data_IF_847742373814
#
_entry.id   IF_847742373814
#
_cell.length_a   1.000
_cell.length_b   1.000
_cell.length_c   1.000
_cell.angle_alpha   90.00
_cell.angle_beta   90.00
_cell.angle_gamma   90.00
#
_symmetry.space_group_name_H-M   'P 1'
#
loop_
_entity.id
_entity.type
_entity.pdbx_description
1 polymer ?
#
# COMPACT_ATOMS: atom_id res chain seq x y z
N UNK A 1 -33.82 -22.75 12.84
CA UNK A 1 -32.87 -22.68 11.48
C UNK A 1 -31.31 -23.16 12.05
N UNK A 2 -30.42 -24.15 11.85
CA UNK A 2 -29.29 -24.70 12.24
C UNK A 2 -28.70 -23.83 11.54
N UNK A 3 -27.61 -23.02 12.56
CA UNK A 3 -26.51 -22.66 12.09
C UNK A 3 -25.38 -23.40 10.94
N UNK A 4 -25.06 -22.64 10.28
CA UNK A 4 -23.45 -23.51 9.50
C UNK A 4 -22.45 -23.76 11.00
N UNK A 5 -22.24 -25.18 10.98
CA UNK A 5 -20.86 -25.39 11.55
C UNK A 5 -19.94 -25.37 10.53
N UNK A 6 -18.84 -24.49 11.27
CA UNK A 6 -17.32 -23.79 10.87
C UNK A 6 -16.44 -24.91 11.44
N UNK A 7 -16.25 -26.20 10.62
CA UNK A 7 -15.36 -27.03 11.23
C UNK A 7 -14.02 -26.15 11.33
N UNK A 8 -13.21 -26.91 12.66
CA UNK A 8 -11.75 -26.91 13.38
C UNK A 8 -11.05 -26.98 12.00
N UNK A 9 -9.74 -26.31 11.56
CA UNK A 9 -9.03 -26.29 10.95
C UNK A 9 -8.15 -27.84 10.97
N UNK A 10 -8.08 -28.64 10.08
CA UNK A 10 -7.11 -30.18 10.74
C UNK A 10 -5.73 -29.86 10.98
N UNK A 11 -5.25 -30.37 11.98
CA UNK A 11 -3.48 -30.58 12.38
C UNK A 11 -2.79 -31.13 11.42
N UNK A 12 -2.94 -31.19 10.24
CA UNK A 12 -2.19 -32.11 9.11
C UNK A 12 -1.55 -31.51 7.95
N UNK A 13 -1.21 -29.93 8.14
CA UNK A 13 -0.83 -29.34 7.11
C UNK A 13 0.84 -29.52 7.37
N UNK A 14 1.73 -29.66 6.66
CA UNK A 14 2.93 -29.60 7.09
C UNK A 14 3.06 -28.34 7.27
N UNK A 15 4.19 -27.70 8.03
CA UNK A 15 4.85 -26.68 8.11
C UNK A 15 5.48 -26.25 7.31
N UNK A 16 5.45 -25.31 6.53
CA UNK A 16 6.35 -24.66 5.40
C UNK A 16 7.88 -24.97 5.99
N UNK A 17 8.57 -25.12 4.81
CA UNK A 17 9.93 -25.59 4.48
C UNK A 17 10.67 -25.22 3.35
N UNK A 18 12.32 -24.66 3.70
CA UNK A 18 12.98 -24.68 3.06
C UNK A 18 12.59 -24.76 1.46
N UNK A 19 12.35 -26.51 1.34
CA UNK A 19 12.24 -26.39 -0.23
C UNK A 19 10.82 -25.69 -0.71
N UNK A 20 10.25 -25.58 -0.17
CA UNK A 20 8.55 -24.69 -0.60
C UNK A 20 9.01 -23.24 -1.33
N UNK A 21 10.05 -22.69 -0.14
CA UNK A 21 10.47 -21.84 -0.33
C UNK A 21 11.01 -21.38 -1.66
N UNK A 22 12.01 -22.38 -1.68
CA UNK A 22 12.56 -22.62 -2.76
C UNK A 22 11.88 -22.86 -4.45
N UNK A 23 11.06 -23.39 -4.19
CA UNK A 23 10.29 -23.99 -5.31
C UNK A 23 9.60 -22.76 -5.22
N UNK A 24 8.70 -22.16 -4.49
CA UNK A 24 7.89 -20.77 -4.62
C UNK A 24 8.61 -19.41 -5.80
N UNK A 25 9.73 -19.23 -5.23
CA UNK A 25 11.31 -18.28 -5.73
C UNK A 25 11.19 -18.76 -6.82
N UNK A 26 11.68 -19.74 -7.49
CA UNK A 26 12.20 -19.88 -8.35
C UNK A 26 10.59 -20.73 -9.58
N UNK A 27 9.75 -20.81 -9.58
CA UNK A 27 8.75 -20.70 -10.09
C UNK A 27 7.98 -19.72 -10.74
N UNK A 28 8.01 -18.71 -9.58
CA UNK A 28 7.95 -17.32 -9.35
C UNK A 28 8.97 -16.36 -10.61
N UNK A 29 9.95 -16.86 -10.46
CA UNK A 29 10.87 -15.75 -11.44
C UNK A 29 10.71 -16.63 -12.54
N UNK A 30 10.26 -17.44 -12.57
CA UNK A 30 10.76 -18.26 -14.02
C UNK A 30 9.50 -17.98 -15.10
N UNK A 31 8.24 -17.65 -14.28
CA UNK A 31 7.35 -16.66 -15.02
C UNK A 31 7.57 -15.42 -15.30
N UNK A 32 8.16 -14.86 -14.06
CA UNK A 32 8.44 -12.75 -14.32
C UNK A 32 9.34 -13.03 -15.40
N UNK A 33 10.31 -13.73 -15.18
CA UNK A 33 11.18 -13.10 -16.34
C UNK A 33 10.94 -13.40 -18.29
N UNK A 34 9.54 -14.32 -18.16
CA UNK A 34 9.11 -14.57 -19.54
C UNK A 34 7.59 -13.86 -19.85
N UNK A 35 7.16 -12.83 -18.60
CA UNK A 35 6.37 -11.79 -18.68
C UNK A 35 6.67 -10.63 -19.92
N UNK A 36 5.85 -10.20 -20.52
CA UNK A 36 6.43 -9.28 -21.49
C UNK A 36 6.06 -8.07 -20.79
N UNK A 37 5.77 -7.61 -19.83
CA UNK A 37 5.94 -6.07 -19.07
C UNK A 37 6.77 -6.53 -17.94
N UNK A 38 7.22 -7.05 -17.20
CA UNK A 38 7.65 -7.61 -16.24
C UNK A 38 9.39 -7.98 -16.52
N UNK A 39 8.88 -9.01 -17.77
CA UNK A 39 10.60 -9.32 -17.99
C UNK A 39 11.43 -8.82 -18.58
N UNK A 40 11.24 -7.34 -19.33
CA UNK A 40 12.16 -6.36 -19.41
C UNK A 40 12.85 -5.67 -18.50
N UNK A 41 12.07 -5.59 -17.45
CA UNK A 41 12.55 -4.60 -16.08
C UNK A 41 13.41 -5.46 -15.87
N UNK A 42 13.23 -6.59 -15.46
CA UNK A 42 14.25 -7.80 -14.72
C UNK A 42 15.55 -7.64 -15.81
N UNK A 43 15.12 -8.33 -16.52
CA UNK A 43 16.34 -9.33 -17.24
C UNK A 43 17.14 -7.75 -17.93
N UNK A 44 16.80 -6.80 -17.53
CA UNK A 44 17.98 -5.30 -17.52
C UNK A 44 18.85 -5.43 -16.62
N UNK A 45 18.13 -5.63 -15.23
CA UNK A 45 19.04 -5.28 -14.33
C UNK A 45 19.18 -6.57 -13.16
N UNK A 46 19.11 -8.09 -13.52
CA UNK A 46 19.53 -8.91 -13.04
C UNK A 46 20.54 -9.56 -13.69
N UNK A 47 21.94 -9.58 -13.56
CA UNK A 47 23.04 -10.09 -14.62
C UNK A 47 23.14 -11.71 -14.72
N UNK A 48 22.88 -11.90 -13.14
CA UNK A 48 23.55 -13.39 -12.76
C UNK A 48 22.02 -13.47 -11.79
N UNK A 49 21.18 -14.49 -12.60
CA UNK A 49 20.15 -14.84 -12.05
C UNK A 49 20.36 -15.94 -10.69
N UNK A 50 21.32 -16.95 -10.98
CA UNK A 50 21.57 -17.82 -10.26
C UNK A 50 22.04 -17.20 -8.48
N UNK A 51 22.55 -16.32 -8.67
CA UNK A 51 22.87 -15.56 -7.31
C UNK A 51 21.73 -14.70 -6.84
N UNK A 52 20.97 -14.12 -7.74
CA UNK A 52 19.94 -13.57 -7.33
C UNK A 52 19.00 -14.29 -6.82
N UNK A 53 18.59 -15.34 -7.22
CA UNK A 53 17.63 -16.41 -6.81
C UNK A 53 18.12 -16.73 -5.18
N UNK A 54 19.23 -17.45 -4.90
CA UNK A 54 19.56 -17.69 -3.81
C UNK A 54 19.22 -16.57 -2.88
N UNK A 55 19.59 -15.44 -3.30
CA UNK A 55 19.41 -13.74 -2.25
C UNK A 55 18.22 -13.64 -2.27
N UNK A 56 16.72 -14.70 -2.98
CA UNK A 56 15.37 -14.07 -3.17
C UNK A 56 14.80 -15.23 -2.16
N UNK A 57 15.62 -16.43 -1.99
CA UNK A 57 15.22 -17.64 -1.52
C UNK A 57 15.42 -17.36 0.05
N UNK A 58 16.78 -16.29 0.30
CA UNK A 58 17.03 -16.23 1.88
C UNK A 58 16.18 -14.81 2.67
N UNK A 59 15.84 -13.98 1.55
CA UNK A 59 15.04 -13.21 1.29
C UNK A 59 13.81 -14.04 2.41
N UNK A 60 13.18 -14.36 1.26
CA UNK A 60 11.43 -15.29 1.75
C UNK A 60 11.87 -15.77 3.02
N UNK A 61 12.83 -16.58 3.10
CA UNK A 61 12.94 -17.25 4.00
C UNK A 61 13.06 -16.57 5.27
N UNK A 62 13.57 -15.64 5.51
CA UNK A 62 13.36 -14.16 6.68
C UNK A 62 12.21 -13.54 6.95
N UNK A 63 11.52 -13.96 5.80
CA UNK A 63 9.83 -13.36 6.49
C UNK A 63 9.14 -14.69 6.78
N UNK A 64 9.04 -15.68 5.80
CA UNK A 64 8.37 -16.31 6.50
C UNK A 64 8.65 -17.54 7.53
N UNK A 65 9.56 -18.03 7.56
CA UNK A 65 10.41 -18.90 8.75
C UNK A 65 11.32 -17.76 9.66
N UNK A 66 11.47 -16.65 9.57
CA UNK A 66 11.70 -16.42 10.78
C UNK A 66 13.37 -15.81 10.70
N UNK A 67 14.30 -16.78 9.59
CA UNK A 67 15.64 -16.81 9.25
C UNK A 67 15.94 -15.29 9.40
N UNK A 68 17.35 -15.33 9.47
CA UNK A 68 18.26 -14.17 9.62
C UNK A 68 19.53 -14.13 8.25
N UNK A 69 18.84 -14.60 7.10
CA UNK A 69 19.80 -15.08 5.98
C UNK A 69 19.89 -13.72 5.22
N UNK A 70 18.69 -12.96 4.96
CA UNK A 70 18.88 -11.94 4.07
C UNK A 70 19.71 -10.31 4.89
N UNK A 71 20.80 -9.95 3.97
CA UNK A 71 21.08 -9.09 4.47
C UNK A 71 21.49 -7.66 3.30
N UNK A 72 20.21 -8.11 2.27
CA UNK A 72 19.98 -6.98 1.65
C UNK A 72 19.06 -5.64 1.65
N UNK A 73 19.58 -4.82 0.81
CA UNK A 73 18.32 -3.71 1.04
C UNK A 73 17.21 -2.99 -0.02
N UNK A 74 15.96 -4.20 -0.07
CA UNK A 74 14.94 -4.35 -1.07
C UNK A 74 14.72 -2.68 -1.16
N UNK A 75 14.44 -1.94 -0.22
CA UNK A 75 13.34 -0.62 -0.37
C UNK A 75 14.62 0.60 -1.11
N UNK A 76 15.83 0.56 -1.57
CA UNK A 76 16.88 1.39 -1.87
C UNK A 76 16.84 0.78 -3.12
N UNK A 77 16.92 -0.32 -3.75
CA UNK A 77 17.01 -0.94 -5.04
C UNK A 77 15.82 -0.81 -5.66
N UNK A 78 14.61 -1.09 -4.93
CA UNK A 78 13.61 -0.75 -6.26
C UNK A 78 12.96 0.65 -6.47
N UNK A 79 13.47 1.47 -5.20
CA UNK A 79 13.22 3.13 -5.16
C UNK A 79 14.13 3.67 -6.37
N UNK A 80 15.21 3.07 -6.92
CA UNK A 80 16.10 3.48 -8.28
C UNK A 80 15.49 2.96 -9.69
N UNK A 81 14.75 1.98 -9.24
CA UNK A 81 14.17 2.08 -10.96
C UNK A 81 12.84 2.81 -11.26
N UNK A 82 13.00 3.49 -12.24
CA UNK A 82 13.05 4.79 -13.20
C UNK A 82 11.52 3.75 -13.67
N UNK A 83 10.61 4.62 -13.65
CA UNK A 83 8.82 4.28 -14.30
C UNK A 83 8.15 3.10 -13.63
N UNK A 84 9.16 2.78 -12.65
CA UNK A 84 7.74 1.73 -11.64
C UNK A 84 6.43 2.73 -11.09
N UNK A 85 5.57 1.61 -11.62
CA UNK A 85 4.00 2.03 -11.54
C UNK A 85 3.32 0.81 -10.58
N UNK A 86 1.84 1.24 -10.22
CA UNK A 86 0.97 0.69 -9.58
C UNK A 86 0.55 -0.44 -10.45
N UNK A 87 0.18 -0.48 -11.31
CA UNK A 87 0.05 -1.89 -12.35
C UNK A 87 0.88 -2.63 -12.81
N UNK A 88 2.18 -2.49 -12.67
CA UNK A 88 3.52 -3.15 -12.53
C UNK A 88 3.36 -4.03 -11.06
N UNK A 89 3.11 -3.32 -10.25
CA UNK A 89 2.97 -3.75 -8.57
C UNK A 89 1.41 -5.12 -9.46
N UNK A 90 0.66 -4.92 -9.83
CA UNK A 90 -0.39 -5.53 -9.99
C UNK A 90 -0.44 -7.11 -10.72
N UNK A 91 0.63 -6.64 -11.33
CA UNK A 91 0.81 -7.75 -12.71
C UNK A 91 1.87 -8.61 -11.94
N UNK A 92 2.83 -8.14 -10.81
CA UNK A 92 3.76 -8.54 -10.32
C UNK A 92 2.86 -9.27 -8.68
N UNK A 93 2.30 -8.81 -8.21
CA UNK A 93 1.00 -9.72 -7.53
C UNK A 93 0.40 -11.15 -8.07
N UNK A 94 -0.24 -10.61 -8.97
CA UNK A 94 -0.95 -11.72 -9.72
C UNK A 94 -0.64 -12.66 -10.28
N UNK A 95 0.64 -12.79 -10.97
CA UNK A 95 1.51 -13.47 -11.49
C UNK A 95 2.23 -14.24 -9.88
N UNK A 96 2.33 -13.44 -9.00
CA UNK A 96 2.90 -14.13 -7.48
C UNK A 96 1.54 -15.41 -6.62
N UNK A 97 0.07 -14.34 -6.56
CA UNK A 97 -1.01 -15.36 -6.56
C UNK A 97 -1.33 -16.71 -7.39
N UNK A 98 -0.91 -16.66 -8.66
CA UNK A 98 -1.03 -17.43 -9.35
C UNK A 98 0.03 -18.92 -8.89
N UNK A 99 0.89 -18.85 -8.81
CA UNK A 99 2.30 -19.13 -8.35
C UNK A 99 2.02 -19.98 -6.77
N UNK A 100 1.60 -19.19 -5.98
CA UNK A 100 1.52 -19.65 -4.89
C UNK A 100 0.07 -20.79 -4.61
N UNK A 101 -0.51 -20.04 -5.54
CA UNK A 101 -2.19 -21.12 -5.51
C UNK A 101 -1.33 -22.58 -6.39
N UNK A 102 -1.04 -22.17 -7.10
CA UNK A 102 -0.39 -23.53 -7.74
C UNK A 102 0.53 -24.76 -7.26
N UNK A 103 1.06 -24.08 -5.73
CA UNK A 103 1.74 -25.11 -4.74
C UNK A 103 1.34 -25.85 -4.54
N UNK A 104 -0.30 -25.90 -3.97
CA UNK A 104 -1.28 -27.14 -3.43
C UNK A 104 -0.60 -26.80 -1.81
N UNK A 105 -0.02 -25.82 -1.35
CA UNK A 105 0.31 -25.37 0.02
C UNK A 105 -0.44 -24.59 0.20
N UNK A 106 -1.81 -24.81 1.11
CA UNK A 106 -2.19 -23.10 1.62
C UNK A 106 -2.21 -22.47 2.40
N UNK A 107 -1.68 -23.22 3.07
CA UNK A 107 -0.36 -22.14 4.92
C UNK A 107 0.63 -21.33 4.09
N UNK A 108 1.64 -21.98 3.36
CA UNK A 108 2.19 -21.04 2.45
C UNK A 108 1.47 -19.89 1.83
N UNK A 109 0.80 -20.59 0.98
CA UNK A 109 -0.11 -19.21 0.22
C UNK A 109 -0.52 -18.29 0.48
N UNK A 110 -1.17 -18.15 1.76
CA UNK A 110 -1.82 -17.51 2.35
C UNK A 110 -0.79 -16.23 3.26
N UNK A 111 0.02 -17.18 4.12
CA UNK A 111 0.95 -16.38 4.58
C UNK A 111 2.18 -15.38 3.26
N UNK A 112 2.74 -15.81 2.46
CA UNK A 112 3.17 -15.35 1.19
C UNK A 112 2.75 -14.26 0.82
N UNK A 113 1.02 -14.64 -0.15
CA UNK A 113 0.23 -13.15 -0.38
C UNK A 113 0.38 -12.29 0.30
N UNK A 114 -0.21 -12.59 1.41
CA UNK A 114 -0.56 -11.20 2.45
C UNK A 114 0.67 -10.43 2.86
N UNK A 115 2.32 -11.25 2.74
CA UNK A 115 3.46 -10.52 3.07
C UNK A 115 3.63 -10.02 1.15
N UNK A 116 3.38 -10.15 0.34
CA UNK A 116 3.80 -10.18 -0.93
C UNK A 116 2.95 -8.55 -1.05
N UNK A 117 2.02 -8.94 -0.80
CA UNK A 117 0.91 -7.28 -1.14
C UNK A 117 1.63 -6.24 0.17
N UNK A 118 1.96 -6.46 1.19
CA UNK A 118 2.39 -5.33 2.10
C UNK A 118 3.83 -4.81 1.39
N UNK A 119 4.44 -5.80 1.11
CA UNK A 119 5.82 -5.27 0.61
C UNK A 119 5.72 -4.27 -0.63
N UNK A 120 5.07 -4.94 -1.86
CA UNK A 120 4.21 -4.05 -2.63
C UNK A 120 3.81 -2.90 -2.41
N UNK A 121 2.81 -3.02 -1.38
CA UNK A 121 2.36 -1.10 -0.97
C UNK A 121 3.78 -0.41 -0.43
N UNK A 122 4.57 -1.05 0.17
CA UNK A 122 5.60 -0.71 1.34
C UNK A 122 6.62 0.44 -0.07
N UNK A 123 6.69 -0.86 -0.75
CA UNK A 123 7.56 -0.45 -1.88
C UNK A 123 7.31 0.82 -3.23
N UNK A 124 5.87 0.77 -3.18
CA UNK A 124 4.87 1.41 -4.27
C UNK A 124 5.46 3.03 -3.67
N UNK A 125 4.81 3.05 -1.95
CA UNK A 125 4.99 4.56 -1.11
C UNK A 125 6.12 4.85 -0.70
N UNK A 126 7.26 4.25 -1.24
CA UNK A 126 8.63 5.05 -0.75
C UNK A 126 9.13 5.25 -2.57
N UNK A 127 8.54 4.53 -3.12
CA UNK A 127 9.33 4.87 -4.79
C UNK A 127 8.62 6.15 -5.14
N UNK A 128 6.68 6.45 -4.99
CA UNK A 128 5.78 7.80 -4.49
C UNK A 128 6.97 8.89 -3.98
N UNK A 129 7.37 8.34 -2.98
CA UNK A 129 7.98 9.59 -1.87
C UNK A 129 9.25 10.41 -2.32
N UNK A 130 9.75 9.48 -3.27
CA UNK A 130 11.40 9.64 -3.78
C UNK A 130 11.09 10.29 -5.40
N UNK A 131 10.05 9.99 -6.15
CA UNK A 131 9.87 10.61 -7.75
C UNK A 131 8.82 11.84 -7.41
N UNK A 132 9.09 12.62 -6.80
CA UNK A 132 8.59 14.14 -6.55
C UNK A 132 7.69 14.29 -7.39
N UNK A 133 6.09 13.29 -7.44
CA UNK A 133 4.88 13.73 -7.58
C UNK A 133 4.88 15.24 -6.55
N UNK A 134 3.49 15.83 -6.77
CA UNK A 134 2.87 17.08 -6.02
C UNK A 134 2.70 16.16 -4.80
N UNK A 135 3.26 16.57 -3.59
CA UNK A 135 3.02 16.12 -2.30
C UNK A 135 1.76 17.05 -1.22
N UNK A 136 1.11 16.69 -1.90
CA UNK A 136 0.16 17.21 -0.66
C UNK A 136 0.14 16.95 0.82
N UNK A 137 -0.23 17.76 0.88
CA UNK A 137 0.16 18.06 2.42
C UNK A 137 -0.25 16.88 3.38
N UNK A 138 0.66 16.27 3.88
CA UNK A 138 0.06 15.17 4.92
C UNK A 138 -0.03 15.27 6.77
N UNK A 139 0.02 16.77 6.78
CA UNK A 139 -0.41 17.31 7.91
C UNK A 139 -0.96 18.43 8.26
N UNK A 140 -1.72 18.69 9.25
CA UNK A 140 -2.52 20.07 9.30
C UNK A 140 -1.54 21.07 9.95
N UNK A 141 -1.93 22.36 9.65
CA UNK A 141 -0.87 23.55 9.52
C UNK A 141 -1.25 24.12 11.11
N UNK A 142 0.46 24.89 11.49
CA UNK A 142 -0.05 25.19 12.90
C UNK A 142 -1.09 25.94 13.05
N UNK A 143 -1.89 26.11 14.50
CA UNK A 143 -3.12 26.90 15.02
C UNK A 143 -4.38 26.33 14.41
N UNK A 144 -4.38 25.02 13.62
CA UNK A 144 -5.67 23.97 13.45
C UNK A 144 -6.09 23.00 14.90
N UNK A 145 -7.57 23.56 14.95
CA UNK A 145 -7.69 22.14 15.82
C UNK A 145 -8.78 21.48 15.81
N UNK A 146 -8.22 20.02 16.10
CA UNK A 146 -9.46 19.12 15.83
C UNK A 146 -10.55 19.27 15.95
N UNK A 147 -11.63 18.63 15.64
CA UNK A 147 -13.17 19.29 15.93
C UNK A 147 -14.33 18.29 16.11
N UNK A 148 -13.73 17.09 14.94
CA UNK A 148 -14.72 16.39 14.54
C UNK A 148 -13.88 15.18 14.07
N UNK A 149 -14.24 13.76 14.04
CA UNK A 149 -14.03 12.60 13.06
C UNK A 149 -15.13 11.93 12.75
N UNK A 150 -14.43 11.49 11.43
CA UNK A 150 -15.31 10.88 10.48
C UNK A 150 -15.62 9.51 11.44
N UNK A 151 -16.91 8.61 10.90
CA UNK A 151 -16.77 6.91 11.25
C UNK A 151 -15.55 6.52 9.99
N UNK A 152 -14.95 4.84 10.53
CA UNK A 152 -14.00 4.61 9.50
C UNK A 152 -15.03 4.16 8.66
N UNK A 153 -14.42 4.10 7.20
CA UNK A 153 -14.52 3.91 6.29
C UNK A 153 -14.31 3.03 5.38
N UNK A 154 -15.40 1.96 4.98
CA UNK A 154 -14.53 0.77 4.58
C UNK A 154 -14.91 0.70 2.74
N UNK A 155 -14.87 -0.15 2.15
CA UNK A 155 -15.71 -0.45 0.71
C UNK A 155 -17.25 -0.84 0.72
N UNK A 156 -17.47 -1.14 2.05
CA UNK A 156 -18.81 -1.56 2.24
C UNK A 156 -19.83 -0.52 2.40
N UNK A 157 -19.11 0.46 3.41
CA UNK A 157 -19.88 1.75 3.92
C UNK A 157 -19.76 2.97 3.35
N UNK A 158 -18.84 3.01 2.82
CA UNK A 158 -18.28 4.38 1.81
C UNK A 158 -19.40 5.33 1.18
N UNK A 159 -19.53 6.34 1.26
CA UNK A 159 -20.89 6.81 1.07
C UNK A 159 -20.35 7.17 -0.92
N UNK A 160 -21.28 7.25 -1.50
CA UNK A 160 -21.64 7.95 -2.98
C UNK A 160 -20.82 9.09 -3.57
N UNK A 161 -20.92 9.83 -2.13
CA UNK A 161 -20.53 11.31 -2.20
C UNK A 161 -19.13 11.37 -2.20
N UNK A 162 -18.15 10.14 -1.28
CA UNK A 162 -17.02 10.78 -1.38
C UNK A 162 -16.37 9.96 -2.49
N UNK A 163 -17.30 9.25 -3.32
CA UNK A 163 -16.53 8.39 -4.39
C UNK A 163 -16.64 9.52 -5.66
N UNK A 164 -17.12 10.47 -5.70
CA UNK A 164 -17.30 11.50 -6.50
C UNK A 164 -17.03 12.82 -6.42
N UNK A 165 -16.31 13.50 -7.09
CA UNK A 165 -15.79 15.08 -6.93
C UNK A 165 -16.72 16.01 -5.86
N UNK A 166 -15.83 16.02 -4.66
CA UNK A 166 -16.40 16.86 -3.67
C UNK A 166 -15.73 17.96 -3.01
N UNK A 167 -16.06 18.40 -2.19
CA UNK A 167 -15.16 19.62 -1.72
C UNK A 167 -15.52 19.58 0.22
N UNK A 168 -14.53 20.19 0.92
CA UNK A 168 -15.00 20.30 2.19
C UNK A 168 -15.28 22.08 1.97
N UNK A 169 -16.03 22.38 3.43
CA UNK A 169 -16.49 23.77 3.54
C UNK A 169 -15.36 24.80 3.76
N UNK A 170 -15.74 26.00 3.08
CA UNK A 170 -14.82 27.45 3.55
C UNK A 170 -13.85 26.83 5.09
N UNK A 171 -13.30 27.68 5.55
CA UNK A 171 -12.01 26.88 6.59
C UNK A 171 -12.20 25.48 7.25
N UNK A 172 -12.69 24.57 6.47
CA UNK A 172 -12.38 23.09 6.88
C UNK A 172 -11.46 22.10 6.51
N UNK A 173 -10.36 22.14 6.91
CA UNK A 173 -9.46 20.89 6.65
C UNK A 173 -9.93 19.27 7.13
N UNK A 174 -9.55 18.23 6.06
CA UNK A 174 -9.68 16.77 6.64
C UNK A 174 -8.38 16.43 6.77
N UNK A 175 -7.73 15.96 7.69
CA UNK A 175 -7.05 15.18 7.63
C UNK A 175 -7.42 13.22 7.39
N UNK A 176 -6.83 12.64 6.33
CA UNK A 176 -7.83 11.51 5.78
C UNK A 176 -6.58 10.28 5.96
N UNK A 177 -6.43 9.43 6.82
CA UNK A 177 -5.96 8.67 7.19
C UNK A 177 -5.78 7.38 6.95
N UNK A 178 -5.50 5.97 6.04
CA UNK A 178 -5.33 5.12 6.09
C UNK A 178 -5.20 3.97 6.94
N UNK A 179 -6.16 3.60 7.90
CA UNK A 179 -5.88 2.36 8.50
C UNK A 179 -5.66 0.92 8.06
N UNK A 180 -6.30 0.39 6.87
CA UNK A 180 -5.73 -0.87 6.04
C UNK A 180 -6.20 -0.53 4.85
N UNK A 181 -5.50 -2.12 3.59
CA UNK A 181 -5.59 -1.84 2.19
C UNK A 181 -5.24 -0.41 1.44
N UNK A 182 -5.13 -0.32 0.34
CA UNK A 182 -4.73 0.95 -0.56
C UNK A 182 -6.19 1.47 -1.23
N UNK A 183 -5.79 3.10 -0.81
CA UNK A 183 -6.85 4.06 -1.55
C UNK A 183 -5.95 5.49 -2.57
N UNK A 184 -6.88 5.31 -3.09
CA UNK A 184 -6.64 6.07 -4.46
C UNK A 184 -7.30 7.18 -3.69
N UNK A 185 -6.56 9.09 -3.62
CA UNK A 185 -6.97 10.23 -3.29
C UNK A 185 -6.39 11.11 -5.14
N UNK A 186 -8.03 11.38 -5.57
CA UNK A 186 -7.59 12.17 -6.31
C UNK A 186 -7.97 13.97 -6.61
N UNK A 187 -7.50 14.75 -7.02
CA UNK A 187 -7.80 15.86 -6.65
C UNK A 187 -8.01 16.59 -8.39
N UNK A 188 -9.22 16.66 -8.42
CA UNK A 188 -10.11 17.15 -9.71
C UNK A 188 -9.88 18.51 -10.47
N UNK A 189 -9.45 19.00 -9.02
CA UNK A 189 -8.94 20.71 -9.49
C UNK A 189 -7.28 20.63 -10.20
N UNK A 190 -7.44 21.80 -11.67
CA UNK A 190 -5.98 21.73 -12.16
C UNK A 190 -4.80 22.24 -10.76
N UNK A 191 -3.79 21.24 -11.03
CA UNK A 191 -3.35 20.30 -11.98
C UNK A 191 -3.58 19.10 -11.19
N UNK A 192 -4.83 18.24 -12.34
CA UNK A 192 -5.16 17.20 -11.56
C UNK A 192 -3.97 16.23 -11.27
N UNK A 193 -4.22 15.86 -10.13
CA UNK A 193 -2.90 14.91 -9.35
C UNK A 193 -3.66 13.78 -8.65
N UNK A 194 -3.22 12.96 -8.74
CA UNK A 194 -3.30 11.38 -8.39
C UNK A 194 -2.56 11.17 -7.31
N UNK A 195 -3.10 10.60 -6.26
CA UNK A 195 -1.92 9.99 -4.66
C UNK A 195 -2.89 8.65 -4.00
N UNK A 196 -1.46 7.74 -4.22
CA UNK A 196 -2.42 6.54 -3.32
C UNK A 196 -1.41 6.13 -2.17
N UNK A 197 -2.82 5.95 -0.88
CA UNK A 197 -2.67 5.98 0.20
C UNK A 197 -2.89 4.71 0.65
N UNK A 198 -1.01 3.83 1.22
CA UNK A 198 -1.71 2.53 1.71
C UNK A 198 -1.73 2.89 3.47
N UNK A 199 -1.87 1.73 3.77
CA UNK A 199 -2.49 1.57 5.76
C UNK A 199 -1.41 2.81 5.81
N UNK A 200 -1.36 3.42 7.12
CA UNK A 200 -0.46 4.23 8.19
C UNK A 200 -0.39 5.48 7.19
N UNK A 201 -0.68 5.66 5.94
CA UNK A 201 -0.49 6.77 5.54
C UNK A 201 -1.57 8.09 5.52
N UNK A 202 -1.43 9.08 5.43
CA UNK A 202 -2.64 9.97 5.60
C UNK A 202 -2.27 11.55 4.40
N UNK A 203 -3.10 12.40 4.00
CA UNK A 203 -3.30 13.44 3.38
C UNK A 203 -3.99 14.36 3.93
N UNK A 204 -3.72 15.73 3.69
CA UNK A 204 -4.82 16.94 3.84
C UNK A 204 -5.65 17.51 2.53
N UNK A 205 -6.54 17.52 3.32
CA UNK A 205 -7.58 17.77 2.53
C UNK A 205 -7.72 18.90 2.77
N UNK A 206 -7.42 20.06 1.81
CA UNK A 206 -7.67 21.84 2.24
C UNK A 206 -9.26 22.03 1.68
N UNK A 207 -9.62 23.09 2.33
CA UNK A 207 -10.87 23.72 2.09
C UNK A 207 -10.97 23.95 0.57
N UNK A 208 -12.56 23.84 0.01
CA UNK A 208 -12.58 23.78 -1.06
C UNK A 208 -12.14 23.07 -2.74
N UNK A 209 -11.51 22.63 -2.32
CA UNK A 209 -10.45 21.99 -3.11
C UNK A 209 -11.28 20.54 -3.69
N UNK A 210 -11.35 20.50 -4.67
CA UNK A 210 -12.37 19.44 -5.51
C UNK A 210 -11.68 18.34 -5.66
N UNK A 211 -11.77 17.06 -4.64
CA UNK A 211 -11.23 15.79 -4.48
C UNK A 211 -12.15 14.81 -4.67
N UNK A 212 -11.71 13.36 -5.05
CA UNK A 212 -12.58 12.12 -4.70
C UNK A 212 -11.46 11.07 -3.88
N UNK A 213 -12.23 10.07 -3.54
CA UNK A 213 -11.36 8.74 -3.25
C UNK A 213 -11.94 7.12 -4.11
N UNK A 214 -11.04 6.29 -3.90
CA UNK A 214 -11.45 5.24 -4.84
C UNK A 214 -10.29 4.25 -3.85
N UNK A 215 -11.06 3.12 -3.22
CA UNK A 215 -10.65 2.36 -2.79
C UNK A 215 -9.30 1.28 -4.30
N UNK A 216 -8.41 1.05 -4.35
CA UNK A 216 -7.89 0.03 -4.86
C UNK A 216 -7.69 -1.18 -4.23
N UNK A 217 -7.59 -1.56 -2.94
CA UNK A 217 -7.45 -2.40 -2.60
C UNK A 217 -8.60 -2.31 -1.12
N UNK A 218 -9.28 -3.34 -1.02
CA UNK A 218 -10.42 -3.35 0.43
C UNK A 218 -9.48 -3.01 1.50
N UNK A 219 -10.36 -2.36 2.39
CA UNK A 219 -9.40 -1.73 3.20
C UNK A 219 -9.75 -0.64 4.14
N UNK A 220 -9.85 0.28 5.03
CA UNK A 220 -10.08 1.39 5.99
C UNK A 220 -9.72 2.68 5.86
N UNK A 221 -10.13 3.68 5.82
CA UNK A 221 -10.00 5.00 6.50
C UNK A 221 -10.50 5.76 7.24
N UNK A 222 -9.78 6.69 7.94
CA UNK A 222 -10.97 7.93 8.66
C UNK A 222 -10.52 9.47 8.67
N UNK A 223 -11.47 10.62 8.50
CA UNK A 223 -11.17 11.81 8.35
C UNK A 223 -11.22 12.07 9.63
N UNK A 224 -10.28 13.16 10.10
CA UNK A 224 -10.10 13.92 11.09
C UNK A 224 -10.26 15.28 10.90
N UNK A 225 -11.16 15.73 10.81
CA UNK A 225 -11.67 17.46 10.62
C UNK A 225 -10.97 18.43 11.28
N UNK A 226 -10.47 19.57 11.13
CA UNK A 226 -9.80 20.32 11.73
C UNK A 226 -10.53 21.95 11.14
N UNK A 227 -10.40 22.89 12.40
CA UNK A 227 -10.72 24.50 11.50
C UNK A 227 -9.87 24.96 12.63
N UNK A 228 -9.57 26.76 12.17
CA UNK A 228 -8.29 27.58 12.64
C UNK A 228 -8.87 27.36 14.19
N UNK A 229 -8.47 27.44 15.13
CA UNK A 229 -8.14 27.75 16.71
C UNK A 229 -8.47 29.35 16.53
N UNK A 230 -9.33 29.78 17.38
CA UNK A 230 -9.36 31.52 17.79
C UNK A 230 -7.84 31.73 17.90
N UNK A 231 -7.34 32.46 17.24
CA UNK A 231 -6.11 33.05 17.84
C UNK A 231 -6.64 34.23 18.25
N UNK A 232 -6.12 34.42 19.38
CA UNK A 232 -6.11 36.16 20.53
C UNK A 232 -4.76 36.67 18.99
N UNK A 233 -5.75 37.86 19.00
CA UNK A 233 -4.95 39.15 18.04
C UNK A 233 -3.48 39.13 18.67
N UNK A 234 -2.23 39.41 18.09
CA UNK A 234 -1.12 40.07 18.78
C UNK A 234 -1.22 41.18 19.54
N UNK A 235 -1.03 41.25 20.89
CA UNK A 235 -1.58 42.26 21.84
C UNK A 235 -0.69 43.74 21.23
N UNK A 236 -1.18 44.63 20.61
CA UNK A 236 -0.55 46.01 19.96
C UNK A 236 0.28 46.20 21.13
N UNK A 237 1.63 46.31 20.81
CA UNK A 237 2.36 47.14 21.46
C UNK A 237 2.31 48.52 21.32
N UNK A 238 1.48 48.91 22.60
CA UNK A 238 1.61 50.67 21.93
C UNK A 238 3.10 51.45 22.72
N UNK A 239 3.31 52.46 21.80
CA UNK A 239 4.34 53.02 21.57
C UNK A 239 4.49 53.60 22.92
#
# INVERSE_FOLDING_TARGET
MPQPSSSPPSPDSPAIAEDDIRQLVHRFYAQVRQDETLGPIFNARVADWDHHLEMLCDFWSSLLLGTRRFKGAPIPAHARIPDLSWPLFQRWLALFHGVTAGLGRPALQAQADAMAERIAAKLWSVWQHRQSLPRLPDAPPEGLQPYRESPVFTPDNLPGALRSAHTTKNGTWGLLKVHAGVLRYTLDDPPHTEVVLAAGQQVLIEPQVRHHVAFELPGSFQITFYRAGDAEPPARSGA
#
